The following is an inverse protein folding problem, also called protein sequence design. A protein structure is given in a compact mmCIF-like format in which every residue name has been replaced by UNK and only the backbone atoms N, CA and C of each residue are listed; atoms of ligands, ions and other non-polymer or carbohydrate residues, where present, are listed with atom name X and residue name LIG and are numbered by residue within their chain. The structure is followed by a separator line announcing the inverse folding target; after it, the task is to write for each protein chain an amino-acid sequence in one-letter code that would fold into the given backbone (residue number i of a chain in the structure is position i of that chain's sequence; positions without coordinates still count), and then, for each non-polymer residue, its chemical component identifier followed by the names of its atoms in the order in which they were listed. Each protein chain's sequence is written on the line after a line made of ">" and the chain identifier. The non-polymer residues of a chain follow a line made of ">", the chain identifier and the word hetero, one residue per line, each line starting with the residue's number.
data_IF_666819692035
#
_entry.id   IF_666819692035
#
_cell.length_a   1.000
_cell.length_b   1.000
_cell.length_c   1.000
_cell.angle_alpha   90.00
_cell.angle_beta   90.00
_cell.angle_gamma   90.00
#
_symmetry.space_group_name_H-M   'P 1'
#
loop_
_entity.id
_entity.type
_entity.pdbx_description
1 polymer ?
#
# COMPACT_ATOMS: atom_id res chain seq x y z
N UNK A 1 -10.47 -12.62 -29.28
CA UNK A 1 -10.52 -12.79 -28.08
C UNK A 1 -9.43 -12.13 -27.43
N UNK A 2 -9.90 -11.40 -26.51
CA UNK A 2 -8.78 -10.55 -25.60
C UNK A 2 -8.09 -11.46 -24.69
N UNK A 3 -6.61 -11.41 -25.22
CA UNK A 3 -6.06 -12.64 -24.51
C UNK A 3 -5.47 -12.57 -23.57
N UNK A 4 -5.52 -11.39 -22.77
CA UNK A 4 -5.36 -10.85 -21.41
C UNK A 4 -6.14 -11.50 -20.28
N UNK A 5 -7.61 -12.17 -20.86
CA UNK A 5 -9.02 -12.49 -20.36
C UNK A 5 -8.56 -13.83 -19.72
N UNK A 6 -7.52 -15.02 -20.40
CA UNK A 6 -7.31 -16.54 -20.65
C UNK A 6 -6.75 -16.92 -19.42
N UNK A 7 -5.93 -16.40 -18.55
CA UNK A 7 -4.96 -16.88 -17.84
C UNK A 7 -5.02 -16.56 -16.58
N UNK A 8 -5.34 -17.60 -15.72
CA UNK A 8 -6.02 -17.86 -14.53
C UNK A 8 -4.69 -18.36 -13.57
N UNK A 9 -3.39 -17.70 -13.43
CA UNK A 9 -2.45 -18.20 -13.18
C UNK A 9 -1.96 -17.52 -11.69
N UNK A 10 -1.15 -17.73 -10.73
CA UNK A 10 -1.10 -16.97 -9.21
C UNK A 10 1.01 -17.17 -9.90
N UNK A 11 1.44 -18.19 -11.07
CA UNK A 11 2.98 -17.99 -10.55
C UNK A 11 3.36 -16.55 -11.55
N UNK A 12 3.79 -15.36 -10.81
CA UNK A 12 4.72 -14.21 -11.42
C UNK A 12 5.39 -14.45 -12.64
N UNK A 13 6.45 -15.85 -12.73
CA UNK A 13 7.17 -16.35 -13.39
C UNK A 13 6.18 -15.90 -14.65
N UNK A 14 5.96 -17.61 -15.02
CA UNK A 14 4.85 -17.59 -15.69
C UNK A 14 3.90 -16.66 -16.65
N UNK A 15 3.54 -15.42 -15.53
CA UNK A 15 2.37 -14.32 -16.28
C UNK A 15 4.10 -13.63 -16.84
N UNK A 16 5.11 -13.49 -16.49
CA UNK A 16 6.08 -12.63 -17.19
C UNK A 16 6.50 -13.03 -18.29
N UNK A 17 6.95 -14.15 -18.52
CA UNK A 17 7.50 -15.02 -19.73
C UNK A 17 6.41 -14.97 -20.78
N UNK A 18 5.00 -15.29 -20.79
CA UNK A 18 4.04 -15.11 -21.38
C UNK A 18 3.29 -14.01 -21.70
N UNK A 19 3.48 -12.63 -21.11
CA UNK A 19 2.16 -11.29 -20.85
C UNK A 19 3.32 -10.37 -21.28
N UNK A 20 4.58 -10.43 -20.83
CA UNK A 20 5.48 -9.07 -20.54
C UNK A 20 5.02 -7.95 -21.72
N UNK A 21 5.80 -8.80 -22.92
CA UNK A 21 6.53 -8.50 -24.37
C UNK A 21 5.16 -7.78 -24.97
N UNK A 22 3.98 -8.63 -25.02
CA UNK A 22 2.83 -8.44 -25.45
C UNK A 22 2.03 -7.27 -24.85
N UNK A 23 2.20 -7.20 -23.76
CA UNK A 23 1.40 -6.27 -22.67
C UNK A 23 2.29 -4.86 -22.78
N UNK A 24 3.73 -4.91 -23.26
CA UNK A 24 4.59 -3.57 -23.27
C UNK A 24 4.22 -2.92 -24.90
N UNK A 25 4.23 -3.73 -25.89
CA UNK A 25 3.94 -3.62 -27.04
C UNK A 25 2.37 -2.94 -26.97
N UNK A 26 1.19 -3.15 -26.41
CA UNK A 26 0.08 -2.69 -26.32
C UNK A 26 0.06 -1.83 -25.71
N UNK A 27 -0.08 -1.35 -24.01
CA UNK A 27 0.29 -0.77 -23.47
C UNK A 27 1.03 0.57 -23.39
N UNK A 28 2.05 0.57 -23.92
CA UNK A 28 3.07 1.41 -24.09
C UNK A 28 3.83 2.04 -22.66
N UNK A 29 3.24 0.93 -21.33
CA UNK A 29 3.44 1.36 -19.93
C UNK A 29 4.96 1.01 -19.57
N UNK A 30 5.59 2.24 -19.02
CA UNK A 30 6.91 1.39 -18.32
C UNK A 30 6.99 -0.43 -17.59
N UNK A 31 8.63 -0.98 -17.89
CA UNK A 31 8.15 -1.89 -17.30
C UNK A 31 7.88 -2.22 -15.98
N UNK A 32 8.18 -1.44 -14.87
CA UNK A 32 7.77 -1.21 -13.72
C UNK A 32 6.24 -0.96 -12.84
N UNK A 33 5.33 -0.46 -14.27
CA UNK A 33 4.40 0.02 -14.04
C UNK A 33 3.35 -2.00 -14.29
N UNK A 34 4.01 -2.35 -15.24
CA UNK A 34 3.35 -3.62 -15.82
C UNK A 34 3.95 -4.68 -15.16
N UNK A 35 4.86 -4.51 -14.66
CA UNK A 35 5.31 -5.74 -12.98
C UNK A 35 4.63 -5.49 -11.84
N UNK A 36 4.07 -3.97 -11.86
CA UNK A 36 3.06 -3.79 -10.60
C UNK A 36 1.72 -4.03 -10.85
N UNK A 37 1.22 -4.06 -11.87
CA UNK A 37 -0.07 -4.82 -12.33
C UNK A 37 -0.53 -5.86 -12.53
N UNK A 38 0.95 -6.69 -13.19
CA UNK A 38 0.88 -8.41 -12.79
C UNK A 38 0.80 -8.55 -11.39
N UNK A 39 1.45 -7.88 -10.17
CA UNK A 39 1.72 -8.33 -9.20
C UNK A 39 0.22 -8.08 -8.66
N UNK A 40 0.08 -7.26 -8.74
CA UNK A 40 -1.86 -7.03 -8.29
C UNK A 40 -2.65 -7.64 -8.76
N UNK A 41 -2.26 -7.92 -10.04
CA UNK A 41 -3.75 -9.13 -10.45
C UNK A 41 -3.35 -10.35 -9.61
N UNK A 42 -2.52 -10.98 -9.49
CA UNK A 42 -1.91 -12.20 -8.74
C UNK A 42 -2.30 -11.78 -7.31
N UNK A 43 -2.18 -10.90 -6.51
CA UNK A 43 -2.55 -10.63 -5.41
C UNK A 43 -4.29 -10.71 -5.47
N UNK A 44 -4.88 -10.08 -6.15
CA UNK A 44 -6.69 -10.04 -6.72
C UNK A 44 -7.03 -11.36 -6.63
N UNK A 45 -6.23 -12.39 -7.42
CA UNK A 45 -6.30 -14.03 -7.96
C UNK A 45 -6.06 -14.85 -6.83
N UNK A 46 -4.90 -14.28 -5.45
CA UNK A 46 -4.88 -15.46 -4.29
C UNK A 46 -5.66 -14.66 -3.41
N UNK A 47 -6.19 -13.57 -3.39
CA UNK A 47 -7.58 -13.16 -2.44
C UNK A 47 -8.80 -13.74 -2.67
N UNK A 48 -9.19 -13.55 -3.50
CA UNK A 48 -10.54 -14.49 -4.15
C UNK A 48 -10.42 -15.59 -3.92
N UNK A 49 -9.26 -16.50 -4.28
CA UNK A 49 -8.94 -17.88 -3.96
C UNK A 49 -9.49 -18.56 -2.45
N UNK A 50 -8.45 -17.61 -1.64
CA UNK A 50 -8.67 -17.65 -0.41
C UNK A 50 -10.47 -17.80 0.55
N UNK A 51 -11.36 -16.80 -0.45
CA UNK A 51 -12.40 -16.53 -0.05
C UNK A 51 -13.34 -17.37 -0.48
N UNK A 52 -13.46 -17.39 -1.88
CA UNK A 52 -14.36 -18.44 -2.68
C UNK A 52 -14.99 -19.18 -2.22
N UNK A 53 -16.48 -19.04 -2.20
CA UNK A 53 -17.57 -20.18 -1.98
C UNK A 53 -17.50 -21.14 -3.33
N UNK A 54 -18.07 -22.67 -3.63
CA UNK A 54 -17.64 -23.42 -4.70
C UNK A 54 -18.61 -22.66 -5.91
N UNK A 55 -20.22 -21.70 -6.10
CA UNK A 55 -20.07 -20.84 -6.46
C UNK A 55 -20.22 -19.36 -7.18
N UNK A 56 -18.59 -19.00 -6.47
CA UNK A 56 -18.26 -17.69 -6.38
C UNK A 56 -17.30 -17.55 -8.16
N UNK A 57 -18.18 -16.30 -8.60
CA UNK A 57 -17.34 -15.87 -9.73
C UNK A 57 -16.32 -14.27 -9.10
N UNK A 58 -15.17 -14.02 -9.91
CA UNK A 58 -14.15 -12.61 -9.68
C UNK A 58 -14.49 -11.81 -10.40
N UNK A 59 -16.00 -10.76 -9.66
CA UNK A 59 -16.58 -9.86 -10.00
C UNK A 59 -15.26 -8.46 -9.53
N UNK A 60 -14.51 -7.94 -10.06
CA UNK A 60 -13.90 -6.76 -10.21
C UNK A 60 -14.56 -5.65 -10.06
N UNK A 61 -14.86 -5.51 -8.45
CA UNK A 61 -15.95 -3.75 -8.73
C UNK A 61 -14.71 -2.50 -8.43
N UNK A 62 -13.53 -3.11 -8.04
CA UNK A 62 -12.59 -1.59 -8.06
C UNK A 62 -11.23 -2.48 -8.53
N UNK A 63 -10.32 -1.33 -9.31
CA UNK A 63 -9.10 -1.82 -9.84
C UNK A 63 -8.25 -0.49 -9.30
N UNK A 64 -7.18 -0.93 -9.10
CA UNK A 64 -5.93 0.49 -8.48
C UNK A 64 -4.65 -0.25 -9.24
N UNK A 65 -3.75 1.00 -9.22
CA UNK A 65 -2.75 0.94 -10.01
C UNK A 65 -1.25 1.69 -8.79
N UNK A 66 -0.73 0.50 -8.88
CA UNK A 66 0.49 0.61 -7.69
C UNK A 66 2.08 1.08 -8.39
N UNK A 67 2.21 2.62 -7.85
CA UNK A 67 3.90 3.32 -8.19
C UNK A 67 4.64 2.63 -7.28
N UNK A 68 5.94 1.65 -7.59
CA UNK A 68 6.82 2.35 -6.59
C UNK A 68 7.84 3.30 -6.78
N UNK A 69 9.03 3.30 -6.05
CA UNK A 69 10.10 4.58 -5.63
C UNK A 69 10.17 4.68 -7.31
N UNK A 70 10.10 3.72 -8.20
CA UNK A 70 11.03 4.02 -9.53
C UNK A 70 9.99 4.57 -10.67
N UNK A 71 8.66 4.88 -10.42
CA UNK A 71 7.85 5.53 -10.91
C UNK A 71 6.64 6.45 -10.22
N UNK A 72 7.21 6.77 -9.19
CA UNK A 72 6.60 7.99 -9.06
C UNK A 72 7.72 8.49 -7.74
N UNK A 73 7.34 9.77 -8.00
CA UNK A 73 8.24 11.06 -7.11
C UNK A 73 7.06 12.20 -6.39
N UNK A 74 7.24 12.30 -5.16
CA UNK A 74 6.46 13.08 -4.43
C UNK A 74 7.61 14.12 -3.71
N UNK A 75 7.10 15.22 -3.83
CA UNK A 75 7.71 16.68 -3.49
C UNK A 75 6.82 17.42 -2.90
N UNK A 76 7.21 18.46 -1.96
CA UNK A 76 6.90 19.60 -1.25
C UNK A 76 7.63 21.00 -1.49
N UNK A 77 6.27 21.53 -2.01
CA UNK A 77 6.74 23.15 -2.31
C UNK A 77 6.53 24.08 -1.05
N UNK A 78 7.03 25.55 -1.29
CA UNK A 78 6.98 26.54 -0.97
C UNK A 78 5.74 27.45 -0.87
N UNK A 79 4.97 26.86 -2.27
CA UNK A 79 3.48 27.47 -2.46
C UNK A 79 2.52 26.96 -1.79
N UNK A 80 2.30 28.33 -1.08
CA UNK A 80 0.95 28.00 0.30
C UNK A 80 -0.36 27.18 0.19
N UNK A 81 -0.64 27.49 -2.01
CA UNK A 81 -1.82 26.94 -1.69
C UNK A 81 -1.70 25.56 -2.20
N UNK A 82 -1.05 25.30 -2.96
CA UNK A 82 -0.54 23.79 -3.08
C UNK A 82 1.17 23.28 -2.72
N UNK A 83 1.05 22.69 -1.87
CA UNK A 83 2.33 22.18 -1.34
C UNK A 83 2.66 21.00 -1.51
N UNK A 84 1.62 19.71 -1.80
CA UNK A 84 2.35 18.42 -2.28
C UNK A 84 2.25 18.01 -3.67
N UNK A 85 3.18 17.50 -4.36
CA UNK A 85 3.31 17.25 -5.74
C UNK A 85 3.31 15.53 -5.59
N UNK A 86 2.79 15.05 -6.21
CA UNK A 86 3.19 13.78 -6.58
C UNK A 86 2.88 13.90 -8.60
N UNK A 87 4.35 13.14 -8.44
CA UNK A 87 4.96 13.39 -10.20
C UNK A 87 4.15 11.44 -10.39
N UNK A 88 3.85 11.33 -11.51
CA UNK A 88 3.70 9.71 -12.00
C UNK A 88 4.24 9.91 -13.49
N UNK A 89 5.16 8.34 -13.32
CA UNK A 89 5.60 8.59 -14.02
C UNK A 89 4.98 6.88 -15.20
N UNK A 90 3.94 7.11 -16.64
CA UNK A 90 3.40 6.50 -16.47
C UNK A 90 3.84 5.79 -17.80
N UNK A 91 4.60 6.15 -19.05
CA UNK A 91 5.36 5.42 -19.32
C UNK A 91 7.03 6.38 -19.84
N UNK A 92 7.95 6.07 -20.87
CA UNK A 92 9.33 6.75 -20.96
C UNK A 92 9.51 7.90 -21.36
N UNK A 93 8.25 8.53 -21.59
CA UNK A 93 8.24 9.74 -21.94
C UNK A 93 7.29 11.02 -20.99
N UNK A 94 6.38 10.35 -20.62
CA UNK A 94 5.26 11.07 -19.81
C UNK A 94 5.25 11.12 -18.21
N UNK A 95 5.48 12.16 -17.78
CA UNK A 95 5.00 12.46 -16.25
C UNK A 95 3.89 13.32 -15.93
N UNK A 96 3.33 12.66 -15.32
CA UNK A 96 2.05 13.62 -14.95
C UNK A 96 2.26 14.00 -13.94
N UNK A 97 2.25 15.58 -13.46
CA UNK A 97 2.55 16.28 -12.08
C UNK A 97 1.04 16.63 -11.39
N UNK A 98 0.52 16.22 -10.51
CA UNK A 98 -0.67 15.75 -9.44
C UNK A 98 -0.53 16.84 -8.33
N UNK A 99 -1.39 17.73 -8.21
CA UNK A 99 -1.35 18.32 -6.43
C UNK A 99 -2.02 17.57 -5.57
N UNK A 100 -1.95 17.33 -4.68
CA UNK A 100 -2.41 16.35 -3.75
C UNK A 100 -2.42 17.08 -2.41
N UNK A 101 -3.76 16.89 -2.32
CA UNK A 101 -4.67 17.96 -0.81
C UNK A 101 -4.83 16.56 0.47
N UNK A 102 -4.15 16.79 1.98
CA UNK A 102 -4.09 15.58 2.93
C UNK A 102 -4.92 16.43 3.79
N UNK A 103 -5.80 15.63 4.31
CA UNK A 103 -6.28 16.43 5.50
C UNK A 103 -5.04 16.25 6.52
N UNK A 104 -5.57 16.92 7.64
CA UNK A 104 -4.58 17.37 8.73
C UNK A 104 -3.74 16.35 9.55
N UNK A 105 -4.94 15.22 9.65
CA UNK A 105 -3.76 13.85 10.24
C UNK A 105 -3.08 13.27 9.45
N UNK A 106 -3.52 13.02 8.12
CA UNK A 106 -2.54 13.02 7.18
C UNK A 106 -1.51 13.33 7.18
N UNK A 107 -2.06 14.82 6.81
CA UNK A 107 -0.41 15.79 6.68
C UNK A 107 0.63 15.49 7.20
N UNK A 108 0.40 15.47 8.60
CA UNK A 108 1.07 15.50 9.67
C UNK A 108 2.24 14.02 9.31
N UNK A 109 1.42 12.78 9.44
CA UNK A 109 1.88 11.56 8.90
C UNK A 109 3.12 11.87 7.47
N UNK A 110 3.00 12.44 6.60
CA UNK A 110 3.20 12.60 5.41
C UNK A 110 4.23 13.98 5.64
N UNK A 111 4.28 14.58 6.33
CA UNK A 111 5.53 16.01 7.47
C UNK A 111 6.74 14.63 8.06
N UNK A 112 5.78 13.88 8.57
CA UNK A 112 6.72 12.92 9.60
C UNK A 112 7.73 12.34 8.67
N UNK A 113 7.00 11.08 7.22
CA UNK A 113 8.12 10.24 6.81
C UNK A 113 8.98 11.48 5.51
N UNK A 114 8.88 12.97 5.53
CA UNK A 114 9.48 13.94 4.89
C UNK A 114 10.28 13.98 5.37
N UNK A 115 10.55 13.93 6.44
CA UNK A 115 11.19 14.37 8.29
C UNK A 115 12.13 13.11 8.49
N UNK A 116 11.80 11.61 7.24
CA UNK A 116 12.96 10.88 7.43
C UNK A 116 12.25 9.77 9.03
N UNK A 117 11.27 9.93 9.74
CA UNK A 117 11.05 9.05 10.48
C UNK A 117 10.24 7.91 9.88
N UNK A 118 9.52 8.29 8.68
CA UNK A 118 8.59 6.85 8.27
C UNK A 118 9.15 6.75 6.73
N UNK A 119 9.47 6.11 5.85
CA UNK A 119 9.98 5.71 4.62
C UNK A 119 8.66 5.70 3.73
N UNK A 120 8.84 6.31 2.35
CA UNK A 120 7.83 6.13 1.92
C UNK A 120 8.22 5.16 0.61
N UNK A 121 7.39 4.27 0.30
CA UNK A 121 7.59 2.76 -0.33
C UNK A 121 6.79 3.14 -1.69
N UNK A 122 5.53 2.80 -1.49
CA UNK A 122 4.77 3.09 -2.81
C UNK A 122 3.53 3.74 -2.92
N UNK A 123 2.80 4.21 -4.01
CA UNK A 123 1.67 5.20 -3.27
C UNK A 123 0.60 4.05 -4.62
N UNK A 124 -0.79 4.08 -4.34
CA UNK A 124 -1.79 3.42 -4.59
C UNK A 124 -2.56 4.04 -5.58
N UNK A 125 -2.67 4.58 -6.73
CA UNK A 125 -3.98 5.50 -7.18
C UNK A 125 -5.25 4.65 -7.15
N UNK A 126 -6.32 4.89 -6.92
CA UNK A 126 -8.11 4.57 -6.50
C UNK A 126 -8.63 5.69 -6.73
N UNK A 127 -9.76 4.87 -7.60
CA UNK A 127 -10.57 5.75 -8.45
C UNK A 127 -11.58 4.88 -7.18
N UNK A 128 -12.51 6.19 -6.83
CA UNK A 128 -13.82 6.29 -5.92
C UNK A 128 -14.70 6.97 -6.37
N UNK A 129 -15.98 6.53 -6.46
CA UNK A 129 -17.23 8.30 -6.51
C UNK A 129 -16.74 8.89 -7.58
N UNK A 130 -15.80 8.77 -8.71
CA UNK A 130 -15.96 9.44 -9.48
C UNK A 130 -14.29 9.94 -9.17
N UNK A 131 -13.71 10.37 -8.03
CA UNK A 131 -12.81 10.84 -7.50
C UNK A 131 -11.67 10.43 -7.62
N UNK A 132 -10.05 10.47 -7.69
CA UNK A 132 -8.85 9.47 -7.94
C UNK A 132 -8.21 10.26 -6.18
N UNK A 133 -7.78 8.68 -5.87
CA UNK A 133 -6.84 8.93 -4.34
C UNK A 133 -6.03 8.89 -4.87
N UNK A 134 -4.68 8.98 -3.84
CA UNK A 134 -3.01 8.37 -3.76
C UNK A 134 -3.24 8.19 -2.29
N UNK A 135 -2.95 6.79 -2.32
CA UNK A 135 -2.64 5.98 -0.98
C UNK A 135 -1.00 5.68 -0.92
N UNK A 136 -0.65 6.22 0.08
CA UNK A 136 0.87 6.39 0.24
C UNK A 136 1.30 5.31 1.44
N UNK A 137 1.61 4.83 1.04
CA UNK A 137 2.38 3.46 1.91
C UNK A 137 3.37 3.67 2.81
N UNK A 138 3.62 4.03 3.71
CA UNK A 138 4.64 4.39 4.64
C UNK A 138 5.13 3.33 5.48
N UNK A 139 6.30 3.29 5.81
CA UNK A 139 7.68 1.99 6.45
C UNK A 139 7.96 2.76 7.76
N UNK A 140 7.97 2.07 9.07
CA UNK A 140 8.89 2.20 10.14
C UNK A 140 9.27 1.44 10.69
N UNK A 141 11.07 1.51 10.79
CA UNK A 141 11.69 0.36 11.14
C UNK A 141 11.55 0.83 13.47
N UNK A 142 11.17 -0.09 13.71
CA UNK A 142 10.65 0.34 15.09
C UNK A 142 11.86 -0.92 15.96
N UNK A 143 12.53 -0.39 16.63
CA UNK A 143 13.43 -0.81 17.74
C UNK A 143 12.97 -1.58 18.89
N UNK A 144 12.75 -3.15 19.13
CA UNK A 144 11.63 -3.21 20.77
C UNK A 144 12.71 -3.38 21.57
N UNK A 145 12.58 -3.10 22.35
CA UNK A 145 13.53 -3.18 23.94
C UNK A 145 13.22 -4.31 24.64
N UNK A 146 14.24 -5.40 24.59
CA UNK A 146 13.92 -6.32 24.88
C UNK A 146 13.65 -6.28 26.69
N UNK A 147 13.76 -5.03 27.52
CA UNK A 147 13.78 -4.95 29.03
C UNK A 147 12.75 -4.20 29.20
N UNK A 148 11.54 -4.40 29.23
CA UNK A 148 10.01 -3.94 29.98
C UNK A 148 10.18 -4.19 31.15
N UNK A 149 10.38 -3.12 32.14
CA UNK A 149 10.14 -3.19 33.39
C UNK A 149 8.63 -3.63 34.03
N UNK A 150 8.26 -3.84 33.09
CA UNK A 150 6.44 -3.27 33.23
C UNK A 150 5.75 -4.69 32.52
N UNK A 151 5.09 -5.54 32.88
CA UNK A 151 4.23 -6.64 32.10
C UNK A 151 2.73 -5.71 32.52
N UNK A 152 2.03 -5.75 30.93
CA UNK A 152 0.89 -5.83 31.22
C UNK A 152 0.02 -6.68 30.70
N UNK A 153 -0.70 -7.32 31.40
CA UNK A 153 -2.05 -7.95 31.46
C UNK A 153 -3.19 -7.36 30.16
N UNK A 154 -3.41 -7.78 29.47
CA UNK A 154 -4.87 -7.48 28.43
C UNK A 154 -5.72 -8.41 28.41
N UNK A 155 -6.62 -8.11 28.75
CA UNK A 155 -7.83 -8.69 28.52
C UNK A 155 -9.11 -8.66 27.86
N UNK A 156 -9.61 -9.29 26.66
CA UNK A 156 -10.88 -8.55 25.94
C UNK A 156 -12.25 -9.36 26.48
N UNK A 157 -13.07 -8.57 27.45
CA UNK A 157 -14.32 -9.52 27.91
C UNK A 157 -15.28 -9.05 27.42
N UNK A 158 -16.77 -10.22 27.66
CA UNK A 158 -17.84 -9.42 27.08
C UNK A 158 -19.03 -8.29 27.85
N UNK A 159 -18.33 -8.40 29.13
CA UNK A 159 -18.95 -7.40 30.09
C UNK A 159 -18.13 -6.25 30.17
N UNK A 160 -17.18 -6.31 29.65
CA UNK A 160 -16.40 -5.08 29.44
C UNK A 160 -15.27 -5.24 28.66
N UNK A 161 -15.10 -4.21 27.75
CA UNK A 161 -14.45 -4.46 26.14
C UNK A 161 -12.85 -4.59 26.12
N UNK A 162 -12.41 -4.27 27.13
CA UNK A 162 -10.90 -4.79 27.23
C UNK A 162 -10.50 -4.38 29.23
N UNK A 163 -10.14 -5.11 29.85
CA UNK A 163 -9.58 -5.05 30.85
C UNK A 163 -7.82 -5.31 31.06
N UNK A 164 -7.21 -4.02 31.65
CA UNK A 164 -5.38 -4.20 31.42
C UNK A 164 -4.84 -3.88 33.39
N UNK A 165 -4.26 -4.88 33.36
CA UNK A 165 -3.46 -4.80 34.47
C UNK A 165 -1.53 -4.89 33.96
N UNK A 166 -1.44 -3.82 34.77
CA UNK A 166 -0.18 -3.61 34.86
C UNK A 166 0.63 -3.99 36.35
N UNK A 167 1.72 -4.78 35.63
CA UNK A 167 2.44 -5.31 36.71
C UNK A 167 4.28 -4.92 36.91
N UNK A 168 4.31 -3.92 37.92
CA UNK A 168 5.97 -3.88 37.68
C UNK A 168 7.23 -4.45 38.59
N UNK A 169 8.13 -5.22 37.91
CA UNK A 169 9.23 -5.90 38.66
C UNK A 169 9.68 -4.94 39.66
N UNK A 170 9.78 -4.25 40.14
CA UNK A 170 10.24 -3.40 41.19
C UNK A 170 9.66 -3.21 42.58
N UNK A 171 8.55 -4.14 42.40
CA UNK A 171 7.51 -4.10 44.06
C UNK A 171 8.31 -5.50 44.95
N UNK A 172 9.26 -6.27 44.01
CA UNK A 172 9.38 -7.62 44.51
C UNK A 172 10.79 -7.83 45.80
N UNK A 173 11.18 -6.26 46.13
CA UNK A 173 12.49 -6.83 47.27
C UNK A 173 12.34 -6.54 48.43
N UNK A 174 11.15 -6.18 48.90
CA UNK A 174 11.30 -6.00 49.99
C UNK A 174 9.88 -7.17 50.70
N UNK A 175 10.00 -8.18 50.88
CA UNK A 175 9.38 -8.91 51.57
C UNK A 175 10.21 -10.01 51.91
#
# INVERSE_FOLDING_TARGET
>A
MKWYLGFNSKSKKLLHENYYEEAKKIFHLNTALIQTARDKAVEILKSFERNKKEDSVLRLKRVSIRFDKRCYGFSKTTNVLTLYWLTLSLNRKERINLPIIFGERQKQRIEEALNGEFHFTTVEMVKRCGEWYAHFVLTKTVELTESSETIIAIDIGERNLAVAIAISKTIQRNL
#
